data_IF_359841447510
#
_entry.id   IF_359841447510
#
_cell.length_a   1.000
_cell.length_b   1.000
_cell.length_c   1.000
_cell.angle_alpha   90.00
_cell.angle_beta   90.00
_cell.angle_gamma   90.00
#
_symmetry.space_group_name_H-M   'P 1'
#
loop_
_entity.id
_entity.type
_entity.pdbx_description
1 polymer ?
#
# COMPACT_ATOMS: atom_id res chain seq x y z
N UNK A 1 31.87 -62.99 -0.12
CA UNK A 1 32.03 -61.94 -1.57
C UNK A 1 31.02 -61.27 -1.79
N UNK A 2 30.79 -59.80 -1.02
CA UNK A 2 29.89 -59.51 -1.89
C UNK A 2 29.72 -58.52 -3.42
N UNK A 3 29.06 -59.22 -4.11
CA UNK A 3 28.77 -58.67 -5.49
C UNK A 3 28.49 -56.87 -5.45
N UNK A 4 29.90 -56.41 -6.07
CA UNK A 4 29.03 -54.69 -6.39
C UNK A 4 28.50 -55.10 -7.60
N UNK A 5 27.19 -54.85 -7.65
CA UNK A 5 26.35 -54.41 -8.62
C UNK A 5 26.40 -52.90 -9.31
N UNK A 6 27.39 -52.71 -10.50
CA UNK A 6 27.39 -51.66 -11.18
C UNK A 6 26.21 -51.05 -11.91
N UNK A 7 26.38 -49.79 -11.80
CA UNK A 7 25.16 -48.90 -11.88
C UNK A 7 25.22 -49.29 -13.91
N UNK A 8 24.04 -49.33 -14.49
CA UNK A 8 23.99 -49.38 -15.90
C UNK A 8 24.34 -48.06 -16.60
N UNK A 9 24.70 -47.90 -17.98
CA UNK A 9 24.50 -46.43 -18.85
C UNK A 9 22.98 -46.34 -18.94
N UNK A 10 22.30 -47.29 -19.45
CA UNK A 10 20.57 -47.07 -19.77
C UNK A 10 20.20 -46.16 -18.42
N UNK A 11 20.27 -46.85 -17.62
CA UNK A 11 19.87 -46.22 -16.26
C UNK A 11 20.38 -44.37 -15.19
N UNK A 12 21.55 -44.15 -16.17
CA UNK A 12 22.15 -43.08 -16.06
C UNK A 12 21.06 -41.85 -17.06
N UNK A 13 21.16 -42.60 -18.19
CA UNK A 13 20.64 -41.87 -19.31
C UNK A 13 18.97 -41.84 -19.35
N UNK A 14 18.43 -42.56 -18.77
CA UNK A 14 16.75 -42.75 -18.27
C UNK A 14 16.49 -41.71 -17.46
N UNK A 15 17.65 -41.14 -16.52
CA UNK A 15 17.52 -40.22 -15.24
C UNK A 15 17.98 -39.11 -16.07
N UNK A 16 18.21 -38.27 -16.59
CA UNK A 16 18.62 -37.28 -17.18
C UNK A 16 17.19 -37.36 -17.84
N UNK A 17 16.58 -37.84 -19.28
CA UNK A 17 15.91 -37.65 -19.60
C UNK A 17 14.35 -37.22 -19.14
N UNK A 18 14.42 -37.97 -17.51
CA UNK A 18 13.03 -38.10 -16.74
C UNK A 18 12.99 -36.26 -16.03
N UNK A 19 14.53 -36.00 -15.63
CA UNK A 19 15.13 -34.73 -15.14
C UNK A 19 15.17 -33.42 -16.59
N UNK A 20 15.60 -34.15 -17.82
CA UNK A 20 14.87 -32.81 -18.77
C UNK A 20 13.85 -32.38 -18.78
N UNK A 21 12.69 -33.69 -18.95
CA UNK A 21 11.28 -33.03 -18.97
C UNK A 21 10.52 -32.65 -18.13
N UNK A 22 11.01 -32.92 -16.64
CA UNK A 22 10.50 -32.17 -15.15
C UNK A 22 11.24 -30.82 -15.42
N UNK A 23 12.43 -30.23 -15.69
CA UNK A 23 12.69 -28.83 -15.67
C UNK A 23 12.10 -28.46 -16.82
N UNK A 24 11.87 -28.84 -18.50
CA UNK A 24 10.92 -28.26 -19.60
C UNK A 24 9.84 -27.41 -18.77
N UNK A 25 8.97 -28.21 -18.15
CA UNK A 25 7.48 -27.79 -17.34
C UNK A 25 7.71 -27.05 -16.37
N UNK A 26 9.04 -27.62 -15.59
CA UNK A 26 8.60 -26.73 -14.42
C UNK A 26 9.34 -25.03 -14.17
N UNK A 27 10.23 -25.20 -15.74
CA UNK A 27 11.17 -23.44 -15.42
C UNK A 27 9.84 -22.64 -15.48
N UNK A 28 9.24 -22.27 -16.97
CA UNK A 28 8.12 -21.40 -16.74
C UNK A 28 7.73 -20.82 -16.09
N UNK A 29 7.03 -22.27 -14.76
CA UNK A 29 6.01 -21.61 -13.28
C UNK A 29 7.27 -21.14 -13.19
N UNK A 30 8.36 -21.17 -12.72
CA UNK A 30 9.70 -20.98 -11.61
C UNK A 30 9.97 -19.17 -11.85
N UNK A 31 10.06 -18.85 -13.06
CA UNK A 31 10.24 -17.52 -13.62
C UNK A 31 9.29 -16.75 -13.15
N UNK A 32 7.41 -16.89 -12.62
CA UNK A 32 6.76 -15.99 -12.62
C UNK A 32 6.56 -16.15 -11.05
N UNK A 33 6.83 -17.07 -10.43
CA UNK A 33 6.42 -17.04 -9.00
C UNK A 33 6.98 -15.52 -8.18
N UNK A 34 7.70 -15.46 -8.15
CA UNK A 34 8.10 -13.78 -7.80
C UNK A 34 7.62 -12.91 -8.04
N UNK A 35 6.94 -12.72 -9.18
CA UNK A 35 5.74 -11.67 -9.43
C UNK A 35 4.31 -11.84 -8.90
N UNK A 36 4.06 -12.96 -9.00
CA UNK A 36 2.89 -13.24 -8.23
C UNK A 36 2.67 -13.67 -6.78
N UNK A 37 4.18 -13.37 -6.01
CA UNK A 37 3.97 -13.36 -4.86
C UNK A 37 4.05 -12.16 -4.32
N UNK A 38 4.54 -11.44 -5.57
CA UNK A 38 4.94 -9.81 -5.10
C UNK A 38 3.07 -9.07 -5.28
N UNK A 39 2.45 -9.57 -6.25
CA UNK A 39 1.11 -9.24 -6.58
C UNK A 39 0.10 -9.89 -5.33
N UNK A 40 0.06 -10.69 -4.73
CA UNK A 40 -0.52 -11.12 -3.47
C UNK A 40 -0.25 -10.93 -2.30
N UNK A 41 1.14 -10.15 -2.07
CA UNK A 41 1.72 -9.41 -1.11
C UNK A 41 1.01 -7.72 -1.18
N UNK A 42 0.60 -7.21 -2.54
CA UNK A 42 -0.62 -6.26 -2.62
C UNK A 42 -1.62 -6.23 -2.46
N UNK A 43 -1.99 -7.52 -3.08
CA UNK A 43 -3.07 -8.01 -2.29
C UNK A 43 -3.61 -7.85 -0.70
N UNK A 44 -2.77 -8.55 -0.26
CA UNK A 44 -2.90 -8.54 1.43
C UNK A 44 -2.82 -7.11 2.09
N UNK A 45 -1.78 -6.58 1.49
CA UNK A 45 -1.66 -4.50 1.97
C UNK A 45 -2.76 -3.77 1.70
N UNK A 46 -3.57 -3.78 0.24
CA UNK A 46 -4.63 -3.69 -0.47
C UNK A 46 -5.91 -3.66 1.19
N UNK A 47 -5.76 -5.11 1.04
CA UNK A 47 -7.31 -5.96 2.20
C UNK A 47 -7.29 -4.85 3.53
N UNK A 48 -5.86 -5.10 4.35
CA UNK A 48 -5.11 -4.34 4.86
C UNK A 48 -5.86 -2.73 5.07
N UNK A 49 -5.57 -2.08 4.16
CA UNK A 49 -5.39 -0.60 3.92
C UNK A 49 -7.70 -0.80 3.64
N UNK A 50 -8.24 -1.39 2.82
CA UNK A 50 -10.01 -1.18 3.09
C UNK A 50 -10.51 -1.03 4.52
N UNK A 51 -9.51 -2.14 4.97
CA UNK A 51 -10.26 -2.27 6.49
C UNK A 51 -9.53 -1.07 7.45
N UNK A 52 -8.73 -0.53 7.18
CA UNK A 52 -7.84 0.63 7.98
C UNK A 52 -9.24 1.70 7.89
N UNK A 53 -9.18 1.68 6.42
CA UNK A 53 -10.10 3.04 6.10
C UNK A 53 -11.63 2.57 6.27
N UNK A 54 -12.67 1.82 6.57
CA UNK A 54 -13.42 1.56 7.07
C UNK A 54 -13.74 2.03 8.59
N UNK A 55 -12.66 1.25 9.35
CA UNK A 55 -12.31 1.84 10.98
C UNK A 55 -12.74 3.07 11.14
N UNK A 56 -11.13 3.80 10.22
CA UNK A 56 -11.67 5.35 10.31
C UNK A 56 -12.21 5.78 9.58
N UNK A 57 -13.47 5.85 8.59
CA UNK A 57 -14.51 6.57 8.39
C UNK A 57 -15.41 6.35 9.72
N UNK A 58 -15.42 5.00 10.26
CA UNK A 58 -16.60 4.52 11.14
C UNK A 58 -16.11 6.23 12.56
N UNK A 59 -14.70 5.90 12.81
CA UNK A 59 -14.46 7.17 14.13
C UNK A 59 -15.07 8.13 13.23
N UNK A 60 -14.68 8.44 12.22
CA UNK A 60 -15.26 10.24 11.17
C UNK A 60 -16.73 10.09 11.67
N UNK A 61 -17.55 9.62 11.23
CA UNK A 61 -18.98 9.20 11.35
C UNK A 61 -19.45 9.20 12.45
N UNK A 62 -18.85 8.60 13.87
CA UNK A 62 -18.98 8.63 15.53
C UNK A 62 -18.60 10.53 15.50
N UNK A 63 -17.68 11.04 14.66
CA UNK A 63 -17.80 12.58 15.57
C UNK A 63 -18.18 13.35 14.66
N UNK A 64 -19.12 12.98 13.52
CA UNK A 64 -20.09 13.91 12.62
C UNK A 64 -19.08 14.41 11.67
N UNK A 65 -17.78 14.05 10.88
CA UNK A 65 -17.37 14.86 10.57
C UNK A 65 -16.67 14.18 9.22
N UNK A 66 -17.40 13.39 8.79
CA UNK A 66 -17.37 12.46 7.36
C UNK A 66 -18.42 13.36 6.29
N UNK A 67 -18.83 14.03 6.36
CA UNK A 67 -19.35 14.63 5.05
C UNK A 67 -18.77 16.08 4.94
N UNK A 68 -17.50 16.07 6.09
CA UNK A 68 -17.20 17.18 5.13
C UNK A 68 -16.01 17.80 4.47
N UNK A 69 -16.18 18.38 3.45
CA UNK A 69 -14.96 18.19 2.34
C UNK A 69 -13.25 18.78 2.81
N UNK A 70 -13.44 19.10 3.98
CA UNK A 70 -11.67 19.19 4.67
C UNK A 70 -11.88 19.24 6.19
N UNK A 71 -10.92 18.38 6.64
CA UNK A 71 -11.30 18.48 8.23
C UNK A 71 -9.76 18.52 8.63
N UNK A 72 -9.45 19.14 9.56
CA UNK A 72 -7.78 19.13 10.10
C UNK A 72 -7.47 19.48 11.36
N UNK A 73 -6.49 18.84 12.68
CA UNK A 73 -6.10 19.31 13.53
C UNK A 73 -5.65 20.33 13.64
N UNK A 74 -5.05 20.69 12.37
CA UNK A 74 -4.18 22.47 12.47
C UNK A 74 -4.96 23.64 11.32
N UNK A 75 -4.57 24.85 11.64
CA UNK A 75 -5.30 25.53 10.60
C UNK A 75 -5.06 25.48 9.47
N UNK A 76 -5.69 25.23 8.82
CA UNK A 76 -5.75 25.28 7.22
C UNK A 76 -5.48 26.21 6.46
N UNK A 77 -5.24 26.90 5.47
CA UNK A 77 -5.19 27.51 3.99
C UNK A 77 -5.88 27.23 3.48
N UNK A 78 -7.12 26.79 2.56
CA UNK A 78 -7.38 26.33 1.54
C UNK A 78 -7.65 26.75 0.10
N UNK A 79 -6.89 28.10 -0.06
CA UNK A 79 -7.21 28.89 -1.16
C UNK A 79 -5.70 29.30 -1.47
N UNK A 80 -5.08 29.65 -2.89
CA UNK A 80 -3.64 29.95 -3.27
C UNK A 80 -3.66 32.03 -2.60
N UNK A 81 -4.77 32.20 -2.28
CA UNK A 81 -4.72 33.65 -1.50
C UNK A 81 -4.50 33.65 -0.16
N UNK A 82 -4.59 32.70 0.93
CA UNK A 82 -4.48 32.16 1.94
C UNK A 82 -5.81 33.12 2.81
N UNK A 83 -7.08 33.94 2.10
CA UNK A 83 -7.98 34.42 2.96
C UNK A 83 -8.96 33.43 3.61
N UNK A 84 -9.35 31.66 2.79
CA UNK A 84 -10.13 31.14 3.86
C UNK A 84 -9.45 30.17 4.63
N UNK A 85 -9.58 30.22 6.03
CA UNK A 85 -9.26 29.62 7.18
C UNK A 85 -10.21 28.52 7.36
N UNK A 86 -9.70 26.84 7.17
CA UNK A 86 -10.81 25.51 7.61
C UNK A 86 -9.99 25.95 9.36
N UNK A 87 -10.99 25.72 10.43
CA UNK A 87 -11.16 26.01 11.92
C UNK A 87 -10.24 24.70 12.03
N UNK A 88 -9.41 24.40 12.65
CA UNK A 88 -9.00 23.22 13.30
C UNK A 88 -9.86 22.85 13.89
N UNK A 89 -9.86 21.52 14.21
CA UNK A 89 -10.87 20.28 15.41
C UNK A 89 -10.11 19.06 15.41
N UNK A 90 -10.34 18.53 16.47
CA UNK A 90 -9.89 17.39 17.42
C UNK A 90 -10.39 16.17 16.58
N UNK A 91 -9.44 15.59 16.30
CA UNK A 91 -9.80 14.36 15.09
C UNK A 91 -10.10 12.97 16.17
N UNK A 92 -10.85 12.22 16.35
CA UNK A 92 -10.93 10.79 16.69
C UNK A 92 -9.88 9.79 16.40
N UNK A 93 -8.20 9.93 16.38
CA UNK A 93 -7.22 9.33 16.23
C UNK A 93 -6.14 9.90 17.03
N UNK A 94 -5.54 8.66 17.51
CA UNK A 94 -4.23 8.73 18.13
C UNK A 94 -2.90 10.20 17.79
N UNK A 95 -2.71 11.33 18.86
CA UNK A 95 -1.69 12.10 18.11
C UNK A 95 -2.42 12.85 17.04
N UNK A 96 -3.87 13.23 16.81
CA UNK A 96 -4.41 14.06 15.94
C UNK A 96 -5.38 14.90 16.88
N UNK A 97 -5.02 15.47 18.22
CA UNK A 97 -6.10 16.27 18.80
C UNK A 97 -5.36 17.68 18.32
N UNK A 98 -6.39 18.57 18.76
CA UNK A 98 -5.72 20.26 18.07
C UNK A 98 -4.56 20.25 18.58
N UNK A 99 -3.82 21.24 17.36
CA UNK A 99 -1.72 21.53 17.38
C UNK A 99 -1.04 20.61 17.79
N UNK A 100 -1.40 19.10 17.61
CA UNK A 100 -0.80 18.24 18.26
C UNK A 100 0.68 18.57 17.45
N UNK A 101 1.66 18.76 18.74
CA UNK A 101 3.65 18.77 17.69
C UNK A 101 3.57 17.51 17.35
N UNK A 102 2.69 16.21 17.49
CA UNK A 102 3.51 14.89 16.64
C UNK A 102 3.30 14.40 15.20
N UNK A 103 1.87 15.33 15.00
CA UNK A 103 1.27 14.97 13.56
C UNK A 103 0.29 16.03 13.22
N UNK A 104 0.24 16.33 11.67
CA UNK A 104 -0.75 17.22 11.54
C UNK A 104 -1.92 15.53 10.57
N UNK A 105 -3.00 15.54 11.17
CA UNK A 105 -4.28 15.04 10.37
C UNK A 105 -5.16 15.11 9.86
N UNK A 106 -5.37 14.94 8.25
CA UNK A 106 -5.92 15.55 7.33
C UNK A 106 -6.72 14.89 6.87
N UNK A 107 -8.08 15.46 7.15
CA UNK A 107 -9.36 14.01 6.38
C UNK A 107 -9.96 14.57 5.44
N UNK A 108 -10.92 14.26 4.53
CA UNK A 108 -11.30 14.70 3.61
C UNK A 108 -12.86 13.74 2.78
N UNK A 109 -14.20 14.44 3.45
CA UNK A 109 -15.13 12.74 3.10
C UNK A 109 -14.96 12.18 4.13
N UNK A 110 -14.38 12.14 4.98
CA UNK A 110 -14.15 11.25 6.30
C UNK A 110 -13.05 10.45 5.71
N UNK A 111 -12.29 10.28 5.06
CA UNK A 111 -10.89 9.99 4.12
C UNK A 111 -9.98 10.29 4.85
N UNK A 112 -8.41 10.00 5.27
CA UNK A 112 -7.20 10.37 5.54
C UNK A 112 -7.03 11.24 3.90
N UNK A 113 -6.89 12.48 3.70
CA UNK A 113 -6.05 12.92 2.76
C UNK A 113 -4.77 11.98 1.93
N UNK A 114 -4.83 12.61 0.85
CA UNK A 114 -3.44 12.59 0.32
C UNK A 114 -2.34 13.36 0.84
N UNK A 115 -2.23 13.64 1.36
CA UNK A 115 -1.31 14.64 1.99
C UNK A 115 -0.77 14.13 3.29
N UNK A 116 1.05 14.87 3.70
CA UNK A 116 1.75 14.33 5.25
C UNK A 116 0.84 13.30 6.03
N UNK A 117 1.13 12.56 6.16
CA UNK A 117 1.10 11.00 7.12
C UNK A 117 -0.73 10.43 6.81
N UNK A 118 -1.27 11.04 5.79
CA UNK A 118 -2.67 10.32 4.94
C UNK A 118 -3.23 9.18 6.06
N UNK A 119 -2.49 7.83 4.77
CA UNK A 119 -3.05 6.67 5.18
C UNK A 119 -2.49 6.07 6.73
N UNK A 120 -1.08 7.03 6.54
CA UNK A 120 -0.22 6.10 7.79
C UNK A 120 -1.35 6.30 9.42
N UNK A 121 -1.56 7.34 9.14
CA UNK A 121 -2.77 7.86 10.55
C UNK A 121 -3.54 6.47 11.31
N UNK A 122 -4.19 5.59 9.73
CA UNK A 122 -4.72 4.48 10.00
C UNK A 122 -4.21 3.18 9.86
N UNK A 123 -3.36 2.94 9.75
CA UNK A 123 -2.18 1.85 9.47
C UNK A 123 -0.85 1.83 9.66
N UNK A 124 -0.76 1.30 11.38
CA UNK A 124 0.84 1.34 11.44
C UNK A 124 1.78 1.36 10.85
N UNK A 125 1.91 -0.09 9.97
CA UNK A 125 2.90 -0.16 9.17
C UNK A 125 3.28 0.42 7.62
N UNK A 126 2.62 1.86 7.29
CA UNK A 126 2.48 2.67 6.40
C UNK A 126 2.86 4.16 6.95
N UNK A 127 4.10 3.71 7.39
CA UNK A 127 5.03 5.19 8.16
C UNK A 127 5.65 5.92 6.84
N UNK A 128 6.33 7.20 7.19
CA UNK A 128 7.07 7.77 6.17
C UNK A 128 8.41 7.16 6.16
N UNK A 129 8.84 7.40 5.34
CA UNK A 129 10.34 7.40 4.82
C UNK A 129 11.38 6.98 5.40
N UNK A 130 11.41 7.12 7.18
CA UNK A 130 12.34 6.68 7.84
C UNK A 130 12.05 5.51 8.91
N UNK A 131 11.67 4.78 9.06
CA UNK A 131 10.88 4.03 9.85
C UNK A 131 11.66 2.92 9.12
N UNK A 132 11.77 1.56 10.24
CA UNK A 132 12.17 -0.01 9.40
C UNK A 132 10.90 -0.26 8.28
N UNK A 133 9.72 0.13 8.73
CA UNK A 133 8.27 -0.63 8.05
C UNK A 133 8.69 -1.11 6.59
N UNK A 134 8.06 -2.08 6.46
CA UNK A 134 8.66 -3.06 5.16
C UNK A 134 7.72 -2.80 4.33
N UNK A 135 6.99 -1.65 4.24
CA UNK A 135 6.04 -0.65 3.04
C UNK A 135 6.19 0.28 2.95
N UNK A 136 6.29 1.50 1.86
CA UNK A 136 7.00 2.60 1.78
C UNK A 136 5.45 3.67 1.11
N UNK A 137 4.92 5.06 1.50
CA UNK A 137 4.42 5.88 0.77
C UNK A 137 5.24 6.58 -0.25
N UNK A 138 5.06 6.93 -1.63
CA UNK A 138 5.48 7.44 -2.09
C UNK A 138 4.57 8.82 -2.77
N UNK A 139 4.83 9.75 -2.74
CA UNK A 139 3.63 10.88 -3.24
C UNK A 139 4.08 11.16 -4.82
N UNK A 140 2.91 11.47 -5.54
CA UNK A 140 3.38 11.63 -6.50
C UNK A 140 3.29 13.52 -7.12
N UNK A 141 4.06 13.63 -7.50
CA UNK A 141 3.99 15.37 -8.24
C UNK A 141 3.00 16.27 -8.16
N UNK A 142 2.26 15.58 -8.54
CA UNK A 142 0.65 16.19 -8.12
C UNK A 142 -0.33 16.17 -7.16
N UNK A 143 0.03 15.29 -6.25
CA UNK A 143 -0.34 14.88 -4.72
C UNK A 143 -1.27 14.49 -5.06
N UNK A 144 -2.35 14.38 -6.09
CA UNK A 144 -3.47 14.00 -6.70
C UNK A 144 -3.71 12.88 -5.41
N UNK A 145 -2.73 11.64 -5.26
CA UNK A 145 -2.54 10.31 -5.27
C UNK A 145 -1.42 9.77 -4.54
N UNK A 146 -1.61 8.94 -3.54
CA UNK A 146 -0.47 7.59 -2.73
C UNK A 146 -0.31 6.95 -3.44
N UNK A 147 1.23 6.57 -3.58
CA UNK A 147 1.68 4.63 -4.65
C UNK A 147 2.11 4.44 -3.05
N UNK A 148 1.55 3.32 -3.03
CA UNK A 148 1.99 2.31 -1.41
C UNK A 148 2.72 1.17 -2.31
N UNK A 149 3.96 1.11 -1.94
CA UNK A 149 4.97 -0.33 -2.42
C UNK A 149 5.78 -0.64 -1.72
N UNK A 150 6.11 -1.89 -1.51
CA UNK A 150 6.74 -2.59 -0.51
C UNK A 150 8.10 -1.86 -1.09
N UNK A 151 9.11 -1.58 0.47
CA UNK A 151 10.38 -1.06 0.20
C UNK A 151 11.61 -1.90 -0.45
N UNK A 152 11.44 -3.11 -0.64
CA UNK A 152 12.71 -3.80 -1.29
C UNK A 152 12.42 -3.67 -2.78
N UNK A 153 10.69 -3.27 -2.86
CA UNK A 153 10.88 -2.68 -4.27
C UNK A 153 11.49 -1.40 -4.88
N UNK A 154 12.80 -2.00 -5.57
CA UNK A 154 13.07 -0.22 -5.65
C UNK A 154 12.68 0.51 -7.03
N UNK A 155 11.65 -0.36 -7.29
CA UNK A 155 10.99 0.62 -8.23
C UNK A 155 10.95 1.97 -8.46
N UNK A 156 11.29 2.39 -9.82
CA UNK A 156 11.06 3.90 -10.21
C UNK A 156 10.08 4.76 -10.33
N UNK A 157 9.43 3.26 -10.73
CA UNK A 157 8.32 3.74 -11.40
C UNK A 157 7.42 3.52 -10.52
N UNK A 158 6.45 4.43 -9.87
CA UNK A 158 5.10 4.51 -9.01
C UNK A 158 3.95 3.41 -9.44
N UNK A 159 3.92 3.51 -11.04
CA UNK A 159 3.12 2.88 -11.31
C UNK A 159 3.07 1.27 -11.70
N UNK A 160 4.39 1.11 -11.31
CA UNK A 160 4.33 -0.34 -11.37
C UNK A 160 4.25 -1.21 -10.15
N UNK A 161 3.76 -2.11 -9.29
CA UNK A 161 3.73 -3.26 -8.31
C UNK A 161 3.53 -2.28 -7.12
N UNK A 162 2.39 -1.57 -7.21
CA UNK A 162 2.09 -0.15 -6.19
C UNK A 162 0.85 -0.52 -6.07
N UNK A 163 0.38 -0.13 -4.95
CA UNK A 163 -1.07 0.47 -4.51
C UNK A 163 -1.44 2.13 -4.81
N UNK A 164 -2.25 2.34 -5.38
CA UNK A 164 -3.11 3.76 -5.37
C UNK A 164 -3.90 3.93 -4.44
N UNK A 165 -3.65 4.88 -4.05
CA UNK A 165 -5.14 5.39 -3.29
C UNK A 165 -4.85 7.06 -3.09
N UNK A 166 -6.25 7.67 -3.30
CA UNK A 166 -7.00 8.75 -3.50
C UNK A 166 -7.84 9.28 -2.37
N UNK A 167 -7.71 9.91 -1.94
CA UNK A 167 -9.24 10.55 -1.13
C UNK A 167 -10.78 11.09 -1.79
N UNK A 168 -11.16 10.65 -2.13
CA UNK A 168 -12.79 11.35 -2.08
C UNK A 168 -12.47 12.51 -2.98
N UNK A 169 -12.80 13.52 -4.15
CA UNK A 169 -12.94 14.89 -4.51
C UNK A 169 -13.96 15.81 -4.21
N UNK A 170 -15.26 14.87 -3.98
CA UNK A 170 -16.50 15.72 -4.00
C UNK A 170 -17.60 14.53 -3.17
N UNK A 171 -18.68 14.97 -2.60
CA UNK A 171 -19.43 14.59 -1.68
C UNK A 171 -19.89 13.07 -2.83
N UNK A 172 -20.49 13.13 -3.83
CA UNK A 172 -20.21 11.97 -4.35
C UNK A 172 -19.70 10.71 -4.83
N UNK A 173 -18.13 11.04 -4.57
CA UNK A 173 -17.46 9.80 -5.01
C UNK A 173 -16.58 9.42 -3.49
N UNK A 174 -16.30 7.97 -3.79
CA UNK A 174 -15.79 7.14 -2.93
C UNK A 174 -14.23 7.80 -2.83
N UNK A 175 -13.49 6.92 -2.01
CA UNK A 175 -11.98 6.63 -1.92
C UNK A 175 -11.82 5.86 -3.28
N UNK A 176 -10.88 6.48 -3.77
CA UNK A 176 -9.88 5.35 -5.08
C UNK A 176 -8.95 4.71 -4.66
N UNK A 177 -9.03 3.11 -4.64
CA UNK A 177 -7.92 2.03 -3.91
C UNK A 177 -7.81 0.84 -5.06
N UNK A 178 -6.76 1.06 -6.18
CA UNK A 178 -6.20 0.51 -6.93
C UNK A 178 -4.96 -0.59 -7.09
N UNK A 179 -4.85 -1.51 -7.27
CA UNK A 179 -3.68 -2.07 -7.43
C UNK A 179 -2.56 -2.01 -8.79
N UNK A 180 -1.99 -1.47 -9.15
CA UNK A 180 -1.07 -1.67 -10.51
C UNK A 180 -0.32 -3.21 -10.30
N UNK A 181 -0.10 -4.02 -11.62
CA UNK A 181 0.48 -5.23 -11.66
C UNK A 181 2.21 -4.75 -11.52
N UNK A 182 2.94 -5.92 -11.24
CA UNK A 182 4.37 -6.22 -11.37
C UNK A 182 5.39 -6.01 -12.61
N UNK A 183 3.99 -6.41 -13.95
CA UNK A 183 4.63 -6.71 -14.80
C UNK A 183 4.95 -5.80 -16.00
#
# INVERSE_FOLDING_TARGET
>A
MKKESGFTLIELVVVIVILGILAVTAAPRFLNIQDDAREARLEGMKAAIQSGLALGYSKMTIAGLEDLPYVSNKNSYPDSDGSIIVPKQSLPFDDCEKDSPKQECVFRWGYPDTYEQGLGILIPDLEHQYSDSTWQIKLTTDKKYMAITAREDNNQDENKCSIFYAAPKDENSSYTLKINPCD
#
